data_IF_451894394573
#
_entry.id   IF_451894394573
#
_cell.length_a   1.000
_cell.length_b   1.000
_cell.length_c   1.000
_cell.angle_alpha   90.00
_cell.angle_beta   90.00
_cell.angle_gamma   90.00
#
_symmetry.space_group_name_H-M   'P 1'
#
loop_
_entity.id
_entity.type
_entity.pdbx_description
1 polymer ?
#
# COMPACT_ATOMS: atom_id res chain seq x y z
N UNK A 1 45.78 -72.11 -13.32
CA UNK A 1 44.25 -71.32 -14.21
C UNK A 1 43.60 -70.80 -13.49
N UNK A 2 43.92 -69.18 -13.02
CA UNK A 2 43.35 -68.82 -12.16
C UNK A 2 42.43 -67.40 -12.88
N UNK A 3 41.17 -67.81 -12.45
CA UNK A 3 40.26 -66.79 -12.42
C UNK A 3 39.98 -65.65 -12.25
N UNK A 4 40.32 -64.73 -12.36
CA UNK A 4 40.02 -63.23 -11.58
C UNK A 4 39.13 -62.64 -12.12
N UNK A 5 37.82 -62.51 -10.80
CA UNK A 5 36.93 -61.75 -10.53
C UNK A 5 37.30 -60.49 -10.82
N UNK A 6 36.76 -59.39 -11.75
CA UNK A 6 36.71 -58.21 -11.79
C UNK A 6 35.35 -58.09 -10.85
N UNK A 7 35.44 -56.96 -9.56
CA UNK A 7 33.83 -56.56 -9.20
C UNK A 7 33.95 -55.14 -9.79
N UNK A 8 33.10 -54.75 -10.72
CA UNK A 8 32.56 -53.38 -11.08
C UNK A 8 31.62 -52.49 -9.56
N UNK A 9 32.11 -51.85 -9.01
CA UNK A 9 31.55 -50.88 -8.59
C UNK A 9 30.56 -49.78 -9.29
N UNK A 10 29.54 -50.03 -9.06
CA UNK A 10 28.58 -49.06 -9.51
C UNK A 10 28.18 -47.79 -8.32
N UNK A 11 28.92 -46.80 -8.19
CA UNK A 11 28.38 -45.79 -7.60
C UNK A 11 27.28 -44.91 -8.29
N UNK A 12 25.97 -45.26 -7.26
CA UNK A 12 25.04 -44.57 -6.82
C UNK A 12 25.30 -43.21 -7.06
N UNK A 13 25.08 -42.60 -7.77
CA UNK A 13 25.48 -40.48 -7.28
C UNK A 13 23.57 -40.43 -6.97
N UNK A 14 23.50 -40.37 -5.66
CA UNK A 14 21.96 -39.89 -5.36
C UNK A 14 21.95 -38.37 -5.21
N UNK A 15 21.63 -37.70 -6.57
CA UNK A 15 21.18 -36.40 -6.46
C UNK A 15 20.43 -36.38 -5.73
N UNK A 16 20.12 -35.54 -4.50
CA UNK A 16 19.15 -34.96 -3.49
C UNK A 16 18.85 -33.53 -4.20
N UNK A 17 17.58 -33.97 -4.55
CA UNK A 17 16.81 -32.94 -5.40
C UNK A 17 16.44 -32.17 -3.61
N UNK A 18 17.10 -30.83 -2.93
CA UNK A 18 16.91 -29.91 -2.21
C UNK A 18 15.08 -29.17 -3.13
N UNK A 19 14.16 -29.91 -2.69
CA UNK A 19 13.19 -29.04 -2.93
C UNK A 19 12.68 -28.36 -1.74
N UNK A 20 13.30 -27.08 -1.97
CA UNK A 20 13.03 -26.09 -1.01
C UNK A 20 11.92 -25.11 -1.70
N UNK A 21 11.02 -25.93 -0.54
CA UNK A 21 9.54 -25.79 -0.31
C UNK A 21 9.78 -23.96 -0.21
N UNK A 22 9.75 -23.50 -1.26
CA UNK A 22 9.69 -21.91 -1.02
C UNK A 22 7.88 -21.83 -0.81
N UNK A 23 7.72 -20.97 0.20
CA UNK A 23 6.41 -20.82 0.50
C UNK A 23 5.75 -20.11 -0.11
N UNK A 24 4.68 -20.57 -0.95
CA UNK A 24 3.30 -20.04 -2.12
C UNK A 24 3.73 -18.57 -1.92
N UNK A 25 3.83 -17.90 -2.77
CA UNK A 25 4.21 -16.48 -3.22
C UNK A 25 2.46 -16.05 -3.09
N UNK A 26 1.85 -15.31 -2.55
CA UNK A 26 1.09 -14.13 -2.52
C UNK A 26 1.05 -13.29 -3.66
N UNK A 27 0.01 -13.87 -4.61
CA UNK A 27 0.03 -12.94 -6.37
C UNK A 27 -1.73 -12.73 -5.55
N UNK A 28 -1.40 -10.86 -5.89
CA UNK A 28 -3.14 -10.32 -6.16
C UNK A 28 -3.35 -9.97 -7.67
N UNK A 29 -4.72 -10.01 -7.80
CA UNK A 29 -5.34 -10.11 -9.14
C UNK A 29 -6.71 -9.09 -9.41
N UNK A 30 -7.12 -8.55 -10.29
CA UNK A 30 -8.09 -8.00 -10.24
C UNK A 30 -9.18 -8.79 -10.71
N UNK A 31 -10.39 -8.55 -10.66
CA UNK A 31 -11.52 -9.50 -11.98
C UNK A 31 -12.86 -8.51 -11.58
N UNK A 32 -13.20 -7.39 -12.52
CA UNK A 32 -13.60 -6.49 -12.75
C UNK A 32 -13.52 -5.28 -11.59
N UNK A 33 -14.39 -5.52 -10.85
CA UNK A 33 -14.99 -4.46 -9.64
C UNK A 33 -13.93 -4.94 -8.34
N UNK A 34 -13.16 -6.21 -8.67
CA UNK A 34 -12.60 -6.95 -7.17
C UNK A 34 -11.07 -7.08 -7.35
N UNK A 35 -10.48 -7.32 -5.83
CA UNK A 35 -9.69 -7.37 -5.85
C UNK A 35 -9.32 -9.12 -5.55
N UNK A 36 -8.54 -9.62 -5.89
CA UNK A 36 -8.14 -11.34 -5.88
C UNK A 36 -6.69 -11.79 -4.93
N UNK A 37 -6.75 -12.24 -4.53
CA UNK A 37 -5.71 -13.04 -3.66
C UNK A 37 -5.71 -15.01 -4.03
N UNK A 38 -4.53 -14.83 -4.53
CA UNK A 38 -4.68 -16.29 -5.26
C UNK A 38 -5.87 -16.39 -5.81
N UNK A 39 -7.18 -16.15 -6.41
CA UNK A 39 -8.03 -16.18 -7.11
C UNK A 39 -9.35 -15.97 -6.28
N UNK A 40 -9.05 -16.22 -4.61
CA UNK A 40 -10.22 -16.23 -3.77
C UNK A 40 -10.90 -14.30 -3.62
N UNK A 41 -11.63 -13.85 -3.56
CA UNK A 41 -11.83 -12.54 -3.10
C UNK A 41 -11.04 -11.94 -2.04
N UNK A 42 -10.54 -10.92 -2.21
CA UNK A 42 -9.52 -10.21 -1.41
C UNK A 42 -9.98 -9.00 -1.09
N UNK A 43 -10.59 -9.05 0.46
CA UNK A 43 -10.91 -7.76 0.97
C UNK A 43 -10.51 -6.69 1.67
N UNK A 44 -9.53 -5.98 0.00
CA UNK A 44 -8.35 -4.86 0.48
C UNK A 44 -8.84 -3.39 1.44
N UNK A 45 -8.16 -4.05 2.86
CA UNK A 45 -8.14 -2.97 3.30
C UNK A 45 -6.66 -2.30 3.71
N UNK A 46 -6.46 -1.22 3.43
CA UNK A 46 -4.84 -0.63 3.78
C UNK A 46 -5.07 0.32 5.00
N UNK A 47 -3.78 0.16 5.39
CA UNK A 47 -2.98 1.39 5.97
C UNK A 47 -2.14 2.16 5.80
N UNK A 48 -2.31 3.49 6.03
CA UNK A 48 -1.16 4.53 5.33
C UNK A 48 0.14 4.00 6.76
N UNK A 49 1.30 3.49 6.10
CA UNK A 49 2.15 3.66 6.90
C UNK A 49 3.91 4.34 6.52
N UNK A 50 3.74 5.50 6.36
CA UNK A 50 4.20 6.87 5.83
C UNK A 50 6.01 6.41 5.65
N UNK A 51 6.15 6.15 7.51
CA UNK A 51 7.76 6.47 7.39
C UNK A 51 7.98 4.22 7.01
N UNK A 52 7.73 3.52 6.95
CA UNK A 52 7.51 1.99 7.08
C UNK A 52 8.82 1.90 6.61
N UNK A 53 9.61 1.84 5.93
CA UNK A 53 10.94 2.20 5.38
C UNK A 53 12.29 2.54 5.85
N UNK A 54 11.57 3.92 6.71
CA UNK A 54 12.32 4.72 7.08
C UNK A 54 12.30 4.56 9.00
N UNK A 55 11.37 3.32 9.60
CA UNK A 55 10.80 3.55 10.43
C UNK A 55 12.22 2.58 11.24
N UNK A 56 12.85 2.76 12.81
CA UNK A 56 13.57 2.29 12.93
C UNK A 56 13.36 1.20 14.15
N UNK A 57 12.47 1.27 14.67
CA UNK A 57 11.82 0.50 15.19
C UNK A 57 11.30 -0.94 14.61
N UNK A 58 10.43 -0.61 13.77
CA UNK A 58 9.40 -1.23 12.79
C UNK A 58 10.42 -2.32 11.55
N UNK A 59 11.71 -1.63 11.55
CA UNK A 59 12.84 -2.45 11.00
C UNK A 59 14.00 -2.93 11.60
N UNK A 60 13.79 -3.01 12.99
CA UNK A 60 15.10 -3.59 13.91
C UNK A 60 14.84 -4.85 13.84
N UNK A 61 14.36 -6.02 13.08
CA UNK A 61 14.68 -7.42 12.66
C UNK A 61 13.25 -7.28 12.29
N UNK A 62 13.00 -8.68 11.83
CA UNK A 62 11.79 -9.31 11.33
C UNK A 62 10.95 -9.72 12.24
N UNK A 63 11.33 -10.50 13.32
CA UNK A 63 10.08 -10.85 14.31
C UNK A 63 9.45 -9.35 15.08
N UNK A 64 10.32 -8.38 14.97
CA UNK A 64 9.44 -6.51 15.26
C UNK A 64 8.49 -6.32 14.08
N UNK A 65 8.72 -6.69 13.17
CA UNK A 65 7.44 -6.70 11.65
C UNK A 65 6.34 -7.64 11.59
N UNK A 66 6.87 -8.50 12.26
CA UNK A 66 5.77 -9.94 12.39
C UNK A 66 4.84 -9.51 13.40
N UNK A 67 5.05 -9.05 14.44
CA UNK A 67 4.58 -8.59 15.96
C UNK A 67 3.70 -7.42 15.08
N UNK A 68 4.10 -6.81 14.20
CA UNK A 68 3.58 -5.26 13.92
C UNK A 68 2.12 -5.79 13.29
N UNK A 69 2.64 -6.98 11.94
CA UNK A 69 1.86 -7.58 11.19
C UNK A 69 0.77 -8.11 11.99
N UNK A 70 0.75 -8.54 12.91
CA UNK A 70 -0.16 -9.61 13.07
C UNK A 70 -1.05 -8.21 13.84
N UNK A 71 -0.75 -7.56 14.26
CA UNK A 71 -1.39 -6.71 15.24
C UNK A 71 -2.33 -6.11 14.39
N UNK A 72 -1.77 -5.47 13.32
CA UNK A 72 -2.40 -4.99 12.16
C UNK A 72 -3.67 -5.65 11.16
N UNK A 73 -3.11 -7.55 11.52
CA UNK A 73 -4.39 -8.42 10.78
C UNK A 73 -5.59 -8.39 12.02
N UNK A 74 -5.28 -8.62 13.16
CA UNK A 74 -6.13 -8.77 14.01
C UNK A 74 -7.03 -7.41 14.21
N UNK A 75 -6.50 -6.28 13.60
CA UNK A 75 -7.92 -5.37 13.41
C UNK A 75 -8.46 -5.00 12.04
N UNK A 76 -8.03 -6.17 10.79
CA UNK A 76 -8.60 -6.54 9.56
C UNK A 76 -7.93 -6.05 8.67
N UNK A 77 -6.73 -5.26 8.84
CA UNK A 77 -5.60 -4.75 7.93
C UNK A 77 -4.89 -5.46 7.11
N UNK A 78 -4.79 -5.97 5.85
CA UNK A 78 -4.36 -6.62 5.13
C UNK A 78 -3.67 -6.18 3.91
N UNK A 79 -3.20 -4.70 3.77
CA UNK A 79 -2.13 -3.96 2.68
C UNK A 79 -2.08 -3.05 3.67
N UNK A 80 -0.33 -2.98 3.38
CA UNK A 80 0.85 -1.94 3.72
C UNK A 80 0.47 -0.51 2.39
N UNK A 81 0.19 0.71 3.45
CA UNK A 81 0.68 1.33 2.28
C UNK A 81 2.03 2.32 2.71
N UNK A 82 3.19 2.13 1.63
CA UNK A 82 4.37 2.42 2.07
C UNK A 82 4.87 3.58 1.20
N UNK A 83 6.07 4.51 1.96
CA UNK A 83 6.22 5.51 0.77
C UNK A 83 7.53 5.63 0.59
N UNK A 84 8.41 5.49 -0.75
CA UNK A 84 9.58 5.58 -1.11
C UNK A 84 10.40 6.66 -0.89
N UNK A 85 9.54 7.80 -1.27
CA UNK A 85 9.84 9.75 -0.46
C UNK A 85 9.28 9.76 0.74
N UNK A 86 10.31 10.38 1.83
CA UNK A 86 9.92 10.72 2.88
C UNK A 86 10.66 12.04 3.71
N UNK A 87 11.45 12.30 2.39
CA UNK A 87 12.19 13.86 2.80
C UNK A 87 12.32 14.83 2.67
N UNK A 88 10.88 14.87 2.37
CA UNK A 88 9.91 16.42 2.56
C UNK A 88 10.31 17.23 4.09
N UNK A 89 10.19 18.49 4.26
CA UNK A 89 10.91 19.26 5.47
C UNK A 89 9.05 19.68 6.25
N UNK A 90 8.26 19.09 6.05
CA UNK A 90 7.46 19.18 6.84
C UNK A 90 7.23 18.80 8.34
N UNK A 91 8.16 18.08 9.05
CA UNK A 91 8.55 18.17 10.42
C UNK A 91 7.77 16.66 10.54
N UNK A 92 7.42 16.17 9.35
CA UNK A 92 6.61 14.40 9.72
C UNK A 92 7.20 13.41 10.35
N UNK A 93 6.97 12.78 11.10
CA UNK A 93 7.32 11.67 11.73
C UNK A 93 8.88 11.03 10.53
N UNK A 94 9.98 10.40 11.13
CA UNK A 94 10.96 9.98 10.71
C UNK A 94 10.79 10.74 9.31
N UNK A 95 10.42 11.94 9.06
CA UNK A 95 11.04 12.42 7.35
C UNK A 95 12.10 13.40 7.70
N UNK A 96 12.56 13.71 6.26
CA UNK A 96 14.16 14.62 6.39
C UNK A 96 15.05 13.99 5.21
N UNK A 97 16.03 14.95 5.43
CA UNK A 97 16.51 14.70 4.22
C UNK A 97 17.46 12.89 4.38
N UNK A 98 17.65 12.52 2.78
CA UNK A 98 18.24 11.20 3.04
C UNK A 98 16.76 9.72 3.00
N UNK A 99 15.76 10.46 3.88
CA UNK A 99 14.48 9.35 3.70
C UNK A 99 13.57 9.06 2.28
N UNK A 100 14.61 8.82 1.47
CA UNK A 100 14.53 8.66 0.12
C UNK A 100 15.17 7.57 -0.54
N UNK A 101 14.02 6.62 -1.53
CA UNK A 101 14.53 5.82 -2.20
C UNK A 101 16.03 5.90 -3.23
N UNK A 102 15.77 7.10 -3.50
CA UNK A 102 16.66 7.48 -4.72
C UNK A 102 17.60 8.10 -4.17
N UNK A 103 18.82 8.27 -5.43
CA UNK A 103 19.58 9.17 -5.85
C UNK A 103 19.39 9.91 -6.92
N UNK A 104 19.88 11.25 -6.62
CA UNK A 104 19.51 12.15 -7.90
C UNK A 104 19.55 11.95 -9.55
N UNK A 105 20.19 11.07 -9.68
CA UNK A 105 19.99 10.30 -11.11
C UNK A 105 18.84 9.33 -11.30
N UNK A 106 17.94 9.01 -10.07
CA UNK A 106 17.70 7.88 -10.16
C UNK A 106 17.75 6.49 -9.71
N UNK A 107 19.07 6.51 -9.49
CA UNK A 107 19.43 5.07 -9.00
C UNK A 107 18.68 4.74 -7.42
N UNK A 108 18.61 3.32 -7.21
CA UNK A 108 18.04 2.87 -6.04
C UNK A 108 19.12 2.64 -4.86
N UNK A 109 18.49 3.34 -3.51
CA UNK A 109 19.39 3.45 -2.60
C UNK A 109 19.56 1.92 -2.11
N UNK A 110 20.83 1.06 -2.10
CA UNK A 110 20.40 -0.22 -1.88
C UNK A 110 20.24 -0.97 -0.51
N UNK A 111 20.30 0.13 0.53
CA UNK A 111 19.72 -0.10 1.63
C UNK A 111 18.36 0.37 2.12
N UNK A 112 17.65 1.49 1.29
CA UNK A 112 16.28 1.75 1.51
C UNK A 112 15.83 0.06 0.66
N UNK A 113 16.20 0.16 -0.48
CA UNK A 113 15.64 -1.24 -1.73
C UNK A 113 15.66 -2.70 -0.34
N UNK A 114 16.51 -2.59 0.20
CA UNK A 114 17.16 -4.20 0.88
C UNK A 114 15.90 -4.01 2.31
N UNK A 115 15.52 -3.58 2.67
CA UNK A 115 14.57 -2.71 3.84
C UNK A 115 13.11 -2.49 3.14
N UNK A 116 12.73 -2.31 1.78
CA UNK A 116 11.82 -2.22 1.25
C UNK A 116 11.41 -4.28 0.87
N UNK A 117 12.43 -5.19 0.07
CA UNK A 117 12.13 -5.93 0.01
C UNK A 117 11.69 -6.92 1.38
N UNK A 118 12.86 -6.45 2.48
CA UNK A 118 12.25 -7.46 3.91
C UNK A 118 10.72 -7.19 4.42
N UNK A 119 10.20 -6.17 4.32
CA UNK A 119 9.25 -5.41 4.68
C UNK A 119 8.09 -6.30 3.86
N UNK A 120 8.16 -6.84 2.40
CA UNK A 120 7.32 -7.33 1.38
C UNK A 120 7.36 -8.73 1.73
N UNK A 121 9.03 -8.94 1.96
CA UNK A 121 8.64 -10.92 2.50
C UNK A 121 8.19 -11.27 3.46
N UNK A 122 8.30 -10.25 4.38
CA UNK A 122 7.44 -10.45 6.06
C UNK A 122 6.03 -10.58 5.61
N UNK A 123 5.24 -9.28 5.31
CA UNK A 123 4.08 -9.28 4.33
C UNK A 123 3.56 -9.89 4.00
N UNK A 124 4.21 -10.94 2.75
CA UNK A 124 3.93 -12.35 1.47
C UNK A 124 3.50 -13.26 2.74
N UNK A 125 4.79 -13.24 3.96
CA UNK A 125 4.50 -14.56 4.84
C UNK A 125 3.39 -14.38 5.66
N UNK A 126 2.57 -13.04 5.63
CA UNK A 126 1.47 -12.70 6.78
C UNK A 126 0.19 -13.11 5.84
N UNK A 127 0.32 -13.12 4.13
CA UNK A 127 -0.33 -13.10 3.50
C UNK A 127 -1.12 -11.16 2.93
N UNK A 128 -0.30 -10.92 3.75
CA UNK A 128 -0.55 -9.32 3.12
C UNK A 128 -0.04 -8.33 1.55
N UNK A 129 -0.81 -7.71 1.53
CA UNK A 129 -0.18 -6.75 0.12
C UNK A 129 0.57 -5.77 0.81
N UNK A 130 1.54 -5.16 -0.38
CA UNK A 130 2.63 -3.98 -0.48
C UNK A 130 2.04 -2.92 -1.33
N UNK A 131 1.20 -1.92 -0.59
CA UNK A 131 1.59 -0.80 -2.04
C UNK A 131 2.31 0.12 -1.69
N UNK A 132 3.46 -0.16 -2.61
CA UNK A 132 4.53 1.12 -2.88
C UNK A 132 3.94 2.48 -3.37
N UNK A 133 3.96 3.40 -2.79
CA UNK A 133 4.25 4.97 -3.35
C UNK A 133 5.36 5.32 -3.68
N UNK A 134 5.73 5.49 -5.10
CA UNK A 134 7.34 5.48 -6.14
C UNK A 134 6.91 7.36 -5.70
N UNK A 135 6.68 8.11 -5.52
CA UNK A 135 6.79 9.24 -5.60
C UNK A 135 5.99 10.22 -4.56
N UNK A 136 6.19 11.31 -4.05
CA UNK A 136 4.91 12.05 -3.39
C UNK A 136 5.42 13.18 -3.48
N UNK A 137 4.12 14.33 -3.58
CA UNK A 137 4.00 15.63 -3.74
C UNK A 137 4.53 16.49 -2.11
N UNK A 138 4.82 16.12 -1.35
CA UNK A 138 5.64 16.39 0.18
C UNK A 138 6.89 16.49 -0.45
N UNK A 139 7.80 15.25 -1.18
CA UNK A 139 9.06 15.48 -1.52
C UNK A 139 9.18 16.05 -2.84
N UNK A 140 8.34 16.14 -4.22
CA UNK A 140 8.36 16.78 -5.27
C UNK A 140 8.28 18.60 -4.74
N UNK A 141 7.72 18.71 -3.49
CA UNK A 141 7.76 20.03 -3.58
C UNK A 141 9.23 20.49 -2.24
N UNK A 142 9.31 20.04 -1.42
CA UNK A 142 10.41 20.37 -0.73
C UNK A 142 11.60 19.70 -0.33
N UNK A 143 11.91 18.63 -0.74
CA UNK A 143 12.30 17.53 -0.84
C UNK A 143 13.18 17.06 -1.59
N UNK A 144 13.25 15.50 -2.30
CA UNK A 144 14.26 15.33 -3.90
C UNK A 144 12.73 15.38 -4.59
N UNK A 145 13.23 16.54 -5.65
CA UNK A 145 12.64 16.39 -6.73
C UNK A 145 13.63 15.93 -7.99
N UNK A 146 13.10 14.54 -8.25
CA UNK A 146 13.71 14.07 -9.83
C UNK A 146 13.38 14.78 -11.01
N UNK A 147 14.31 14.48 -11.99
CA UNK A 147 14.30 15.28 -13.31
C UNK A 147 13.27 14.25 -13.76
N UNK A 148 12.72 14.41 -15.34
CA UNK A 148 12.60 12.74 -16.05
C UNK A 148 13.17 11.79 -16.23
N UNK A 149 13.96 12.18 -16.68
CA UNK A 149 14.97 11.21 -17.23
C UNK A 149 15.56 10.46 -15.72
N UNK A 150 15.58 10.85 -14.70
CA UNK A 150 16.19 10.10 -13.39
C UNK A 150 14.41 9.45 -13.18
N UNK A 151 13.71 10.09 -12.97
CA UNK A 151 12.06 9.62 -12.53
C UNK A 151 11.98 8.45 -13.24
N UNK A 152 12.18 8.13 -15.11
CA UNK A 152 11.96 6.89 -15.78
C UNK A 152 12.87 6.29 -14.88
N UNK A 153 14.27 6.22 -15.17
CA UNK A 153 15.57 4.91 -14.48
C UNK A 153 14.72 4.78 -13.61
N UNK A 154 14.18 5.45 -12.39
CA UNK A 154 14.20 5.12 -10.86
C UNK A 154 12.75 4.16 -11.30
N UNK A 155 11.74 4.52 -11.97
CA UNK A 155 10.29 3.34 -11.90
C UNK A 155 10.98 2.71 -12.46
N UNK A 156 11.89 2.48 -13.74
CA UNK A 156 12.00 1.03 -14.53
C UNK A 156 13.06 -0.02 -13.43
N UNK A 157 13.91 1.16 -12.42
CA UNK A 157 14.58 0.22 -11.78
C UNK A 157 13.34 -0.15 -10.27
N UNK A 158 12.88 0.21 -9.86
CA UNK A 158 11.63 -0.32 -8.70
C UNK A 158 11.00 -0.88 -9.75
N UNK A 159 10.36 -1.10 -10.52
CA UNK A 159 9.58 -2.16 -11.27
C UNK A 159 10.53 -3.80 -11.66
N UNK A 160 11.76 -3.64 -12.12
CA UNK A 160 12.54 -4.85 -12.18
C UNK A 160 12.82 -5.46 -11.06
N UNK A 161 13.18 -4.51 -9.93
CA UNK A 161 13.84 -4.97 -8.70
C UNK A 161 12.96 -5.65 -8.01
N UNK A 162 11.64 -5.26 -8.10
CA UNK A 162 10.08 -5.92 -7.56
C UNK A 162 9.46 -7.07 -8.33
N UNK A 163 10.21 -7.00 -9.37
CA UNK A 163 9.42 -8.08 -10.56
C UNK A 163 9.08 -9.04 -9.65
N UNK A 164 9.53 -9.70 -9.24
CA UNK A 164 9.87 -11.23 -8.18
C UNK A 164 8.42 -11.05 -7.55
N UNK A 165 7.98 -10.06 -6.79
CA UNK A 165 7.08 -10.16 -5.85
C UNK A 165 5.64 -9.89 -6.09
N UNK A 166 4.82 -10.69 -5.93
CA UNK A 166 3.20 -10.91 -6.68
C UNK A 166 2.63 -10.17 -5.85
N UNK A 167 2.96 -10.39 -4.33
CA UNK A 167 2.43 -9.44 -3.51
C UNK A 167 2.54 -7.86 -3.33
N UNK A 168 2.71 -7.35 -4.24
CA UNK A 168 2.96 -5.80 -4.41
C UNK A 168 2.56 -5.17 -5.59
N UNK A 169 1.97 -3.89 -5.29
CA UNK A 169 0.89 -3.07 -6.30
C UNK A 169 1.60 -1.67 -6.02
N UNK A 170 2.07 -0.88 -6.90
CA UNK A 170 2.12 0.46 -7.41
C UNK A 170 1.60 0.94 -7.51
N UNK A 171 1.96 2.53 -6.75
CA UNK A 171 1.11 3.63 -6.75
C UNK A 171 2.12 4.60 -7.28
N UNK A 172 1.80 5.65 -8.42
CA UNK A 172 3.27 6.47 -8.84
C UNK A 172 2.99 7.68 -7.98
N UNK A 173 1.72 8.18 -8.15
CA UNK A 173 2.08 9.50 -6.88
C UNK A 173 0.91 9.21 -5.74
N UNK A 174 1.53 9.86 -4.62
CA UNK A 174 0.81 10.73 -3.56
C UNK A 174 0.75 12.16 -3.77
N UNK A 175 -1.13 12.38 -4.36
CA UNK A 175 -1.21 13.48 -4.51
C UNK A 175 -0.47 14.18 -5.32
N UNK A 176 -0.51 13.56 -6.68
CA UNK A 176 0.14 14.60 -7.93
C UNK A 176 0.11 13.42 -9.17
N UNK A 177 0.34 13.79 -10.19
CA UNK A 177 0.09 13.53 -11.77
C UNK A 177 0.78 13.73 -12.47
N UNK A 178 2.20 13.96 -11.98
CA UNK A 178 3.16 14.42 -13.28
C UNK A 178 3.31 12.97 -14.36
N UNK A 179 3.60 12.90 -15.20
CA UNK A 179 4.49 12.00 -16.24
C UNK A 179 3.55 10.76 -15.99
N UNK A 180 2.31 10.72 -15.76
CA UNK A 180 1.49 9.61 -14.95
C UNK A 180 1.40 8.15 -16.25
N UNK A 181 1.43 8.56 -17.15
CA UNK A 181 0.99 7.59 -18.30
C UNK A 181 2.70 7.01 -18.69
N UNK A 182 3.43 7.83 -18.89
CA UNK A 182 5.03 7.63 -19.24
C UNK A 182 5.50 6.85 -18.28
N UNK A 183 5.31 6.87 -16.48
CA UNK A 183 6.03 6.24 -16.07
C UNK A 183 4.76 4.70 -15.85
N UNK A 184 3.56 4.54 -15.99
CA UNK A 184 2.74 3.61 -16.25
C UNK A 184 3.10 2.68 -17.51
N UNK A 185 3.76 3.40 -18.44
CA UNK A 185 4.02 2.66 -19.97
C UNK A 185 5.60 1.96 -19.55
N UNK A 186 6.35 2.90 -18.21
CA UNK A 186 7.65 1.93 -17.76
C UNK A 186 7.62 0.94 -17.36
N UNK A 187 6.83 1.09 -16.60
CA UNK A 187 5.90 -0.37 -15.61
C UNK A 187 5.82 -1.52 -16.04
N UNK A 188 4.53 -1.13 -16.91
CA UNK A 188 4.47 -2.45 -18.20
C UNK A 188 5.75 -2.88 -19.45
N UNK A 189 6.36 -1.64 -19.31
CA UNK A 189 7.36 -2.09 -20.24
C UNK A 189 8.43 -3.40 -19.45
N UNK A 190 8.57 -3.16 -18.21
CA UNK A 190 9.40 -3.83 -17.35
C UNK A 190 8.95 -5.09 -16.26
N UNK A 191 7.70 -4.87 -16.59
CA UNK A 191 6.34 -5.96 -15.61
C UNK A 191 4.76 -5.74 -16.09
N UNK A 192 4.80 -6.57 -17.29
CA UNK A 192 3.27 -6.22 -17.64
C UNK A 192 2.05 -6.84 -16.80
N UNK A 193 2.64 -7.57 -15.94
CA UNK A 193 1.57 -8.04 -14.65
C UNK A 193 1.50 -7.16 -13.61
N UNK A 194 2.34 -5.94 -13.39
CA UNK A 194 1.89 -4.84 -12.15
C UNK A 194 0.93 -4.54 -12.07
N UNK A 195 0.15 -4.57 -11.14
CA UNK A 195 -0.90 -3.74 -10.73
C UNK A 195 -0.66 -2.58 -10.32
N UNK A 196 -1.34 -1.00 -10.72
CA UNK A 196 -0.67 -0.17 -10.92
C UNK A 196 -2.10 1.12 -10.61
N UNK A 197 -1.45 1.52 -9.93
CA UNK A 197 -2.60 3.18 -9.37
C UNK A 197 -1.74 4.53 -9.72
N UNK A 198 -2.52 5.64 -9.24
CA UNK A 198 -2.13 6.88 -9.09
C UNK A 198 -3.53 7.53 -8.36
N UNK A 199 -2.33 8.07 -7.09
CA UNK A 199 -3.53 9.09 -5.97
C UNK A 199 -3.53 10.54 -7.19
N UNK A 200 -4.72 11.39 -7.45
CA UNK A 200 -4.29 12.67 -8.57
C UNK A 200 -4.54 14.09 -7.64
N UNK A 201 -4.51 13.76 -6.61
CA UNK A 201 -4.31 14.69 -5.74
C UNK A 201 -4.98 16.48 -6.13
N UNK A 202 -4.48 16.96 -6.29
CA UNK A 202 -4.80 18.84 -7.07
C UNK A 202 -5.28 18.78 -8.66
N UNK A 203 -5.48 17.81 -9.08
CA UNK A 203 -6.06 17.39 -10.16
C UNK A 203 -7.38 16.89 -10.15
N UNK A 204 -7.98 17.26 -8.84
CA UNK A 204 -9.54 16.73 -8.69
C UNK A 204 -9.63 15.35 -7.67
N UNK A 205 -10.19 15.49 -7.15
CA UNK A 205 -10.36 13.75 -6.68
C UNK A 205 -11.20 12.79 -7.74
N UNK A 206 -11.78 12.77 -8.58
CA UNK A 206 -12.02 12.05 -9.39
C UNK A 206 -10.60 11.74 -10.43
N UNK A 207 -9.67 12.74 -10.58
CA UNK A 207 -8.41 12.26 -11.25
C UNK A 207 -8.74 12.33 -12.80
N UNK A 208 -7.87 12.45 -13.87
CA UNK A 208 -7.72 12.71 -15.15
C UNK A 208 -8.57 11.50 -15.72
N UNK A 209 -9.27 11.64 -16.67
CA UNK A 209 -10.18 10.30 -17.41
C UNK A 209 -8.73 9.67 -17.94
N UNK A 210 -7.85 10.04 -19.05
CA UNK A 210 -6.67 9.48 -19.64
C UNK A 210 -6.36 8.62 -18.71
N UNK A 211 -5.33 9.00 -17.60
CA UNK A 211 -5.03 8.27 -16.14
C UNK A 211 -6.07 7.62 -16.00
N UNK A 212 -7.01 7.31 -15.42
CA UNK A 212 -7.52 6.46 -14.78
C UNK A 212 -8.37 5.45 -15.82
N UNK A 213 -7.84 5.76 -17.04
CA UNK A 213 -8.43 4.25 -17.98
C UNK A 213 -7.19 3.58 -18.14
N UNK A 214 -5.84 4.08 -17.82
CA UNK A 214 -4.82 3.30 -18.46
C UNK A 214 -4.28 2.73 -16.66
N UNK A 215 -4.51 3.16 -15.47
CA UNK A 215 -4.80 2.40 -14.17
C UNK A 215 -5.41 1.06 -13.91
N UNK A 216 -5.03 0.17 -13.34
CA UNK A 216 -5.78 -1.08 -12.96
C UNK A 216 -6.98 -0.95 -11.73
N UNK A 217 -6.69 -0.01 -10.68
CA UNK A 217 -7.60 0.46 -9.75
C UNK A 217 -7.39 1.81 -9.58
N UNK A 218 -8.26 2.49 -9.01
CA UNK A 218 -8.30 4.10 -8.75
C UNK A 218 -8.08 4.11 -7.08
N UNK A 219 -7.00 5.40 -6.62
CA UNK A 219 -7.57 5.93 -5.10
C UNK A 219 -7.33 7.14 -5.49
N UNK A 220 -8.38 7.46 -5.13
CA UNK A 220 -9.18 8.99 -4.98
C UNK A 220 -8.75 9.52 -3.71
N UNK A 221 -8.55 10.56 -3.43
CA UNK A 221 -8.32 11.02 -2.45
C UNK A 221 -9.84 12.08 -1.83
N UNK A 222 -10.78 11.30 -1.34
CA UNK A 222 -12.05 11.90 -1.52
C UNK A 222 -12.40 13.18 -0.45
N UNK A 223 -13.70 13.89 -1.47
CA UNK A 223 -13.74 14.85 -1.05
C UNK A 223 -13.81 15.16 0.69
N UNK A 224 -12.80 16.16 1.36
CA UNK A 224 -12.49 16.12 2.93
C UNK A 224 -12.80 17.73 3.48
N UNK A 225 -12.27 18.37 2.57
CA UNK A 225 -12.13 19.95 3.11
C UNK A 225 -13.54 20.95 2.88
N UNK A 226 -14.79 20.53 3.14
CA UNK A 226 -15.79 21.16 2.58
C UNK A 226 -16.46 21.44 4.51
N UNK A 227 -17.85 21.77 4.57
CA UNK A 227 -18.58 22.29 5.33
C UNK A 227 -19.70 21.39 5.43
N UNK A 228 -19.98 20.69 3.93
CA UNK A 228 -20.72 19.23 3.85
C UNK A 228 -20.33 18.51 4.61
N UNK A 229 -21.04 17.53 5.23
CA UNK A 229 -20.83 15.95 5.81
C UNK A 229 -20.08 14.81 4.92
N UNK A 230 -18.62 14.60 4.84
CA UNK A 230 -17.85 13.67 3.99
C UNK A 230 -18.52 13.02 3.47
N UNK A 231 -18.79 11.92 4.75
CA UNK A 231 -19.65 10.82 4.32
C UNK A 231 -20.76 10.68 3.60
N UNK A 232 -21.57 12.03 2.84
CA UNK A 232 -22.45 12.06 2.22
C UNK A 232 -21.65 12.48 0.92
N UNK A 233 -20.72 13.18 0.79
CA UNK A 233 -20.33 13.63 -0.59
C UNK A 233 -19.07 12.59 -1.00
N UNK A 234 -18.46 12.01 -0.38
CA UNK A 234 -17.18 10.83 -0.76
C UNK A 234 -18.16 9.63 -1.66
N UNK A 235 -19.13 9.36 -1.18
CA UNK A 235 -19.39 7.36 -1.76
C UNK A 235 -19.84 8.43 -2.60
N UNK A 236 -20.76 9.81 -3.10
CA UNK A 236 -20.91 9.99 -4.95
C UNK A 236 -19.83 9.71 -4.94
N UNK A 237 -18.53 10.40 -5.24
CA UNK A 237 -17.39 10.53 -5.65
C UNK A 237 -17.53 8.66 -6.06
N UNK A 238 -16.76 8.45 -5.00
CA UNK A 238 -16.92 6.61 -5.15
C UNK A 238 -18.11 6.12 -6.44
N UNK A 239 -19.02 6.44 -6.04
CA UNK A 239 -20.46 5.74 -6.95
C UNK A 239 -19.86 5.67 -8.21
N UNK A 240 -19.73 7.29 -8.64
CA UNK A 240 -19.10 7.52 -9.63
C UNK A 240 -18.04 7.23 -10.76
N UNK A 241 -16.98 6.95 -9.37
CA UNK A 241 -15.57 6.38 -10.52
C UNK A 241 -16.30 4.43 -10.64
N UNK A 242 -16.78 3.90 -9.72
CA UNK A 242 -17.50 2.49 -10.16
C UNK A 242 -18.07 2.36 -11.37
N UNK A 243 -18.91 3.50 -11.24
CA UNK A 243 -19.87 3.24 -12.37
C UNK A 243 -19.05 3.84 -13.83
N UNK A 244 -18.05 4.42 -13.65
CA UNK A 244 -17.51 5.31 -14.97
C UNK A 244 -16.59 4.31 -15.65
N UNK A 245 -15.91 3.65 -14.39
CA UNK A 245 -14.62 2.72 -14.78
C UNK A 245 -15.02 1.16 -14.75
N UNK A 246 -15.42 0.79 -14.12
CA UNK A 246 -15.78 -0.52 -13.61
C UNK A 246 -14.26 -0.97 -13.45
N UNK A 247 -13.52 -0.37 -12.49
CA UNK A 247 -12.37 -1.30 -11.71
C UNK A 247 -12.55 -0.56 -10.19
N UNK A 248 -12.08 -1.09 -9.65
CA UNK A 248 -12.06 -1.68 -7.87
C UNK A 248 -11.48 -0.03 -7.83
N UNK A 249 -12.13 0.50 -6.78
CA UNK A 249 -12.02 1.96 -6.04
C UNK A 249 -11.52 1.60 -4.65
N UNK A 250 -10.59 1.94 -4.15
CA UNK A 250 -9.48 2.45 -2.68
C UNK A 250 -9.82 3.83 -2.41
N UNK A 251 -10.57 4.20 -1.87
CA UNK A 251 -10.46 5.54 -0.81
C UNK A 251 -9.17 5.37 -0.13
N UNK A 252 -8.59 6.17 -0.57
CA UNK A 252 -7.35 5.91 -0.38
C UNK A 252 -6.81 7.36 0.83
N UNK A 253 -7.13 8.13 0.47
CA UNK A 253 -7.22 8.83 2.14
C UNK A 253 -8.89 9.17 2.45
N UNK A 254 -9.60 9.18 3.48
CA UNK A 254 -10.49 9.25 3.58
C UNK A 254 -10.78 10.73 4.70
N UNK A 255 -12.15 11.03 5.25
CA UNK A 255 -12.27 11.80 6.12
C UNK A 255 -11.62 11.79 7.00
N UNK A 256 -10.90 12.36 8.11
CA UNK A 256 -9.84 12.48 9.40
C UNK A 256 -9.66 12.98 9.95
N UNK A 257 -10.15 13.23 11.33
CA UNK A 257 -9.71 14.13 12.41
C UNK A 257 -8.40 14.70 12.15
N UNK A 258 -8.00 15.79 11.43
CA UNK A 258 -6.69 16.43 10.84
C UNK A 258 -7.05 17.87 11.30
N UNK A 259 -6.10 18.63 11.12
CA UNK A 259 -5.70 19.73 11.20
C UNK A 259 -6.14 20.08 9.59
N UNK A 260 -6.95 21.40 9.10
CA UNK A 260 -7.33 22.42 8.24
C UNK A 260 -5.37 22.58 7.31
N UNK A 261 -4.74 22.39 8.38
CA UNK A 261 -3.46 23.06 7.82
C UNK A 261 -2.41 22.05 6.56
N UNK A 262 -3.05 20.79 6.92
CA UNK A 262 -2.27 19.35 6.55
C UNK A 262 -3.47 19.06 5.46
N UNK A 263 -4.75 19.68 5.18
CA UNK A 263 -5.94 19.11 4.60
C UNK A 263 -6.86 18.47 4.95
N UNK A 264 -7.04 18.25 6.81
CA UNK A 264 -7.83 18.01 7.03
C UNK A 264 -9.39 18.57 7.22
N UNK A 265 -10.52 18.07 7.01
CA UNK A 265 -12.00 18.46 7.51
C UNK A 265 -11.72 19.53 8.02
N UNK A 266 -12.34 20.93 7.54
CA UNK A 266 -12.13 22.12 8.49
C UNK A 266 -13.42 21.71 9.49
N UNK A 267 -14.12 20.86 9.91
CA UNK A 267 -15.18 20.74 10.68
C UNK A 267 -14.60 19.38 11.41
N UNK A 268 -13.55 19.11 12.65
CA UNK A 268 -13.57 17.70 13.30
C UNK A 268 -14.07 16.40 13.01
N UNK A 269 -13.72 15.68 12.53
CA UNK A 269 -14.78 14.27 12.29
C UNK A 269 -14.25 13.60 13.55
N UNK A 270 -14.94 12.75 13.83
CA UNK A 270 -15.55 12.09 14.73
C UNK A 270 -15.07 10.96 14.49
N UNK A 271 -14.61 9.86 15.44
CA UNK A 271 -14.66 8.33 14.87
C UNK A 271 -16.33 7.68 14.14
N UNK A 272 -16.70 8.23 14.81
CA UNK A 272 -18.67 7.54 14.29
C UNK A 272 -18.54 8.09 12.93
N UNK A 273 -18.33 9.29 12.62
CA UNK A 273 -18.21 9.83 11.54
C UNK A 273 -17.20 9.08 10.52
N UNK A 274 -16.30 8.55 10.61
CA UNK A 274 -15.23 8.06 9.72
C UNK A 274 -15.92 6.73 9.75
N UNK A 275 -16.51 5.79 10.68
CA UNK A 275 -16.95 4.62 10.58
C UNK A 275 -18.31 4.61 9.64
N UNK A 276 -18.52 5.75 9.43
CA UNK A 276 -20.48 5.46 8.51
C UNK A 276 -19.56 6.20 7.46
N UNK A 277 -18.35 6.66 7.02
CA UNK A 277 -17.98 7.21 5.97
C UNK A 277 -17.39 5.38 5.10
N UNK A 278 -16.78 4.76 5.98
CA UNK A 278 -16.46 3.23 5.96
C UNK A 278 -17.31 2.31 5.76
N UNK A 279 -18.12 2.78 5.98
CA UNK A 279 -19.76 1.47 6.15
C UNK A 279 -20.18 1.73 4.79
N UNK A 280 -20.12 2.83 4.21
CA UNK A 280 -21.11 3.70 3.11
C UNK A 280 -19.99 3.31 1.43
N UNK A 281 -18.67 2.95 2.00
CA UNK A 281 -17.72 2.77 0.93
C UNK A 281 -17.70 0.96 0.36
N UNK A 282 -18.42 0.57 1.72
CA UNK A 282 -17.98 -0.76 1.69
C UNK A 282 -19.47 -1.24 0.77
N UNK A 283 -20.51 -0.64 1.61
CA UNK A 283 -22.32 -0.66 0.89
C UNK A 283 -22.14 -0.47 -0.56
N UNK A 284 -20.80 0.30 -1.12
CA UNK A 284 -20.74 0.68 -2.43
C UNK A 284 -20.37 -0.59 -3.39
N UNK A 285 -19.54 -1.16 -2.84
CA UNK A 285 -18.51 -2.60 -3.00
C UNK A 285 -16.89 -1.64 -3.53
N UNK A 286 -16.69 -0.75 -2.83
CA UNK A 286 -15.54 -0.08 -2.64
C UNK A 286 -14.61 -0.39 -1.72
N UNK A 287 -13.04 -0.36 -1.82
CA UNK A 287 -12.34 -0.75 -0.32
C UNK A 287 -11.74 0.69 -0.23
N UNK A 288 -10.80 0.54 1.13
CA UNK A 288 -10.76 1.66 2.09
C UNK A 288 -9.35 1.50 2.06
N UNK A 289 -8.49 2.85 2.11
CA UNK A 289 -7.11 2.61 3.06
C UNK A 289 -7.38 3.43 4.22
N UNK A 290 -7.02 3.12 5.35
CA UNK A 290 -7.55 3.81 6.88
C UNK A 290 -6.02 4.77 7.03
N UNK A 291 -6.47 5.91 6.79
CA UNK A 291 -5.32 7.18 6.98
C UNK A 291 -5.74 8.31 7.84
N UNK A 292 -4.67 8.86 8.82
CA UNK A 292 -4.73 9.87 9.67
C UNK A 292 -3.85 10.58 9.72
N UNK A 293 -3.87 11.79 10.03
CA UNK A 293 -2.93 12.81 9.80
C UNK A 293 -1.93 12.53 11.69
N UNK A 294 -2.47 11.87 12.31
CA UNK A 294 -1.27 11.53 13.70
C UNK A 294 -0.24 10.38 13.54
N UNK A 295 -0.49 9.63 12.28
CA UNK A 295 0.69 9.39 11.91
C UNK A 295 1.85 9.64 10.97
N UNK A 296 0.99 10.85 10.30
CA UNK A 296 2.15 11.60 9.51
C UNK A 296 3.20 12.78 10.67
N UNK A 297 2.09 13.12 11.57
CA UNK A 297 2.74 14.68 12.45
C UNK A 297 2.45 14.18 13.82
N UNK A 298 1.84 13.59 14.29
CA UNK A 298 1.75 13.80 15.70
C UNK A 298 0.41 14.69 15.92
N UNK A 299 -0.55 15.13 15.22
CA UNK A 299 -1.54 16.00 15.74
C UNK A 299 -2.77 15.57 16.70
N UNK A 300 -2.34 16.10 17.57
CA UNK A 300 -3.89 15.72 18.91
C UNK A 300 -2.84 15.52 19.82
N UNK A 301 -3.67 14.99 20.92
CA UNK A 301 -2.43 14.30 22.60
C UNK A 301 -3.16 12.92 22.19
N UNK A 302 -2.11 11.91 22.23
CA UNK A 302 -0.69 11.92 21.92
C UNK A 302 -0.59 12.13 20.49
N UNK A 303 0.48 12.87 20.59
CA UNK A 303 1.13 13.51 19.75
C UNK A 303 0.97 12.76 17.91
N UNK A 304 1.73 11.71 18.43
CA UNK A 304 2.03 10.58 17.44
C UNK A 304 1.98 9.24 17.82
N UNK A 305 1.75 8.17 16.99
CA UNK A 305 1.90 6.83 17.70
C UNK A 305 3.67 6.74 18.32
N UNK A 306 3.54 5.99 19.54
CA UNK A 306 4.71 5.64 20.26
C UNK A 306 5.21 4.90 19.29
N UNK A 307 7.12 5.22 18.80
CA UNK A 307 7.96 4.58 17.88
C UNK A 307 7.45 4.99 16.74
N UNK A 308 6.29 5.74 15.96
CA UNK A 308 6.29 6.34 14.91
C UNK A 308 5.37 5.18 13.94
N UNK A 309 5.11 4.19 14.25
CA UNK A 309 4.23 3.49 13.25
C UNK A 309 3.03 3.44 14.23
N UNK A 310 1.95 3.17 12.69
CA UNK A 310 0.34 3.66 13.07
C UNK A 310 -0.66 2.36 14.00
N UNK A 311 0.01 2.33 15.24
CA UNK A 311 -0.48 1.65 16.30
C UNK A 311 -1.89 1.92 16.36
N UNK A 312 -2.76 0.97 15.95
CA UNK A 312 -4.27 0.56 15.71
C UNK A 312 -4.90 1.08 17.77
N UNK A 313 -4.08 0.87 18.55
CA UNK A 313 -4.08 0.80 20.12
C UNK A 313 -3.94 1.84 20.64
N UNK A 314 -2.79 2.56 19.93
CA UNK A 314 -2.56 3.86 20.64
C UNK A 314 -3.06 5.15 21.34
N UNK A 315 -4.37 5.24 20.82
CA UNK A 315 -5.34 6.38 21.45
C UNK A 315 -7.18 5.92 20.81
N UNK A 316 -7.94 6.47 21.75
CA UNK A 316 -9.17 5.88 21.55
C UNK A 316 -9.76 5.96 20.18
N UNK A 317 -9.72 7.14 19.45
CA UNK A 317 -10.08 7.41 18.02
C UNK A 317 -9.55 6.13 17.36
N UNK A 318 -8.70 5.92 17.24
CA UNK A 318 -8.48 4.96 16.24
C UNK A 318 -8.65 3.43 16.92
N UNK A 319 -8.30 2.96 18.00
CA UNK A 319 -8.85 1.96 18.50
C UNK A 319 -10.52 1.83 17.95
N UNK A 320 -11.64 2.78 18.69
CA UNK A 320 -12.90 2.95 18.02
C UNK A 320 -13.20 2.62 16.57
N UNK A 321 -12.16 2.72 15.71
CA UNK A 321 -12.51 3.25 13.88
C UNK A 321 -12.32 1.50 13.81
N UNK A 322 -10.61 1.24 14.06
CA UNK A 322 -10.26 -0.23 13.47
C UNK A 322 -10.55 -1.39 14.06
N UNK A 323 -11.12 -1.14 15.23
CA UNK A 323 -12.35 -2.32 15.85
C UNK A 323 -13.17 -2.41 14.94
N UNK A 324 -14.33 -1.48 14.30
CA UNK A 324 -14.94 -1.69 13.13
C UNK A 324 -14.71 -1.72 12.03
N UNK A 325 -13.63 -1.44 11.53
CA UNK A 325 -13.09 -2.11 10.29
C UNK A 325 -12.63 -3.89 10.68
N UNK A 326 -12.40 -4.31 11.78
CA UNK A 326 -11.99 -5.74 12.26
C UNK A 326 -13.46 -6.34 12.01
N UNK A 327 -14.61 -5.78 11.89
CA UNK A 327 -15.65 -6.44 11.49
C UNK A 327 -16.06 -6.40 10.07
N UNK A 328 -15.45 -6.31 9.51
CA UNK A 328 -15.82 -5.78 8.03
C UNK A 328 -16.48 -6.74 7.04
N UNK A 329 -16.43 -8.15 7.48
CA UNK A 329 -17.06 -9.15 7.26
C UNK A 329 -18.96 -8.84 7.20
N UNK A 330 -19.30 -8.22 8.09
CA UNK A 330 -20.64 -7.71 8.35
C UNK A 330 -20.88 -7.25 7.65
N UNK A 331 -20.59 -6.24 7.13
CA UNK A 331 -20.80 -4.74 6.66
C UNK A 331 -20.31 -4.94 5.27
N UNK A 332 -19.31 -5.46 4.80
CA UNK A 332 -18.58 -5.18 3.17
C UNK A 332 -19.69 -6.47 2.17
N UNK A 333 -19.90 -5.82 1.18
CA UNK A 333 -20.74 -6.99 -0.12
C UNK A 333 -20.40 -7.87 0.30
N UNK A 334 -21.68 -9.39 -0.31
CA UNK A 334 -21.42 -10.67 -0.35
C UNK A 334 -20.56 -10.63 -1.86
N UNK A 335 -19.43 -11.59 -1.25
CA UNK A 335 -18.36 -11.65 -2.78
C UNK A 335 -17.30 -10.79 -2.69
N UNK A 336 -17.10 -9.57 -1.62
CA UNK A 336 -16.05 -9.29 -1.29
C UNK A 336 -14.85 -10.01 -0.62
N UNK A 337 -15.62 -11.04 0.07
CA UNK A 337 -14.78 -11.86 0.94
C UNK A 337 -14.82 -12.89 0.41
N UNK A 338 -13.50 -13.86 0.97
CA UNK A 338 -13.12 -15.55 0.69
C UNK A 338 -14.47 -16.15 0.68
N UNK A 339 -14.41 -17.35 0.15
CA UNK A 339 -15.63 -17.83 0.78
C UNK A 339 -15.42 -19.01 2.65
N UNK A 340 -16.62 -18.63 2.74
CA UNK A 340 -15.99 -19.14 4.31
C UNK A 340 -16.21 -20.86 3.92
N UNK A 341 -14.74 -21.31 4.22
CA UNK A 341 -14.25 -22.60 3.87
C UNK A 341 -15.53 -23.04 5.50
N UNK A 342 -16.90 -24.36 4.78
CA UNK A 342 -17.33 -25.06 5.99
C UNK A 342 -16.69 -26.13 6.55
#
# INVERSE_FOLDING_TARGET
MLIGHKRSLVLLAVWALASGLGAAQHTLSISGQRFLLNGDPFPYTAISFFNAIYNPTFNRDSEERKVWLAKFQKYGINVLRVWCQWDNKRGFVDSGPGKTMYENDGTLRAANMATLKAIIADADSAGMIVQVVLFSQESYRDGMRLGPEAADKAVAAMTRELRPHRNVVFQVWNEFSDRVLEHVKTIRANDPQRIVTNSPGFAGVLGEPTHNNALDYLTPHTTRQTVARTWEVAPKEIEYLLSRYRKPVVDDEPARNGTPNFGGPKVPTSPYDHILQIQRMWQLGAYICYHHDMFQTGYGTPACPPHGIPDPEFNPYHRQVLEFIALRERYMLAGMHPARKE
#
